data_IF_827492059671
#
_entry.id   IF_827492059671
#
_cell.length_a   1.000
_cell.length_b   1.000
_cell.length_c   1.000
_cell.angle_alpha   90.00
_cell.angle_beta   90.00
_cell.angle_gamma   90.00
#
_symmetry.space_group_name_H-M   'P 1'
#
loop_
_entity.id
_entity.type
_entity.pdbx_description
1 polymer ?
#
# COMPACT_ATOMS: atom_id res chain seq x y z
N UNK A 1 -24.45 5.91 -2.83
CA UNK A 1 -24.59 6.91 -1.71
C UNK A 1 -23.34 7.04 -1.79
N UNK A 2 -23.02 8.31 -1.37
CA UNK A 2 -21.45 8.49 -1.31
C UNK A 2 -20.53 7.60 -0.02
N UNK A 3 -19.23 7.46 -0.46
CA UNK A 3 -18.30 6.47 0.41
C UNK A 3 -18.20 7.56 1.59
N UNK A 4 -17.94 8.88 1.47
CA UNK A 4 -17.77 9.50 2.20
C UNK A 4 -18.68 9.19 3.99
N UNK A 5 -19.62 8.89 3.39
CA UNK A 5 -20.53 9.17 4.88
C UNK A 5 -20.39 7.73 5.83
N UNK A 6 -19.38 7.10 5.23
CA UNK A 6 -18.54 5.65 5.60
C UNK A 6 -16.97 5.97 6.73
N UNK A 7 -16.75 7.00 6.15
CA UNK A 7 -15.39 7.15 6.60
C UNK A 7 -16.00 6.97 8.54
N UNK A 8 -14.74 6.92 9.17
CA UNK A 8 -14.99 6.82 10.87
C UNK A 8 -14.80 8.22 11.39
N UNK A 9 -13.82 8.85 10.68
CA UNK A 9 -13.50 10.28 10.94
C UNK A 9 -13.92 11.28 9.79
N UNK A 10 -14.37 12.42 9.47
CA UNK A 10 -14.68 13.35 8.45
C UNK A 10 -13.57 13.50 7.81
N UNK A 11 -13.84 13.28 6.23
CA UNK A 11 -12.24 13.21 5.43
C UNK A 11 -11.94 14.87 4.78
N UNK A 12 -12.88 15.53 5.26
CA UNK A 12 -12.32 16.64 5.59
C UNK A 12 -11.19 17.45 6.06
N UNK A 13 -11.34 16.23 7.58
CA UNK A 13 -10.57 16.95 8.97
C UNK A 13 -8.74 16.50 8.59
N UNK A 14 -8.68 15.53 7.35
CA UNK A 14 -7.51 15.54 6.51
C UNK A 14 -7.26 16.52 5.96
N UNK A 15 -7.69 17.71 5.75
CA UNK A 15 -6.89 18.51 4.96
C UNK A 15 -6.42 18.76 3.75
N UNK A 16 -6.06 17.52 3.51
CA UNK A 16 -4.91 16.59 2.39
C UNK A 16 -5.35 17.38 1.02
N UNK A 17 -4.14 18.17 0.83
CA UNK A 17 -3.79 18.58 -0.79
C UNK A 17 -2.44 19.24 -0.32
N UNK A 18 -2.23 18.92 -1.72
CA UNK A 18 -0.61 19.49 -1.72
C UNK A 18 -0.40 19.51 -3.30
N UNK A 19 0.40 20.58 -3.63
CA UNK A 19 1.26 20.77 -4.90
C UNK A 19 2.60 19.72 -5.28
N UNK A 20 1.35 18.89 -5.94
CA UNK A 20 2.87 18.03 -7.25
C UNK A 20 3.00 18.36 -8.03
N UNK A 21 4.69 18.54 -7.93
CA UNK A 21 5.64 19.12 -9.27
C UNK A 21 6.01 18.04 -10.45
N UNK A 22 5.05 18.89 -11.65
CA UNK A 22 5.02 17.79 -12.57
C UNK A 22 5.58 18.24 -14.00
N UNK A 23 6.91 17.59 -15.02
CA UNK A 23 7.13 17.83 -15.87
C UNK A 23 6.32 16.77 -17.36
N UNK A 24 5.98 17.46 -18.03
CA UNK A 24 5.35 16.99 -18.95
C UNK A 24 6.68 16.44 -20.17
N UNK A 25 6.77 15.00 -20.40
CA UNK A 25 7.66 14.68 -21.14
C UNK A 25 6.78 13.98 -22.62
N UNK A 26 7.12 14.48 -23.62
CA UNK A 26 7.32 13.63 -24.41
C UNK A 26 8.24 12.80 -25.92
N UNK A 27 7.93 11.49 -25.80
CA UNK A 27 9.25 10.63 -26.19
C UNK A 27 9.15 10.39 -27.68
N UNK A 28 9.88 11.01 -28.86
CA UNK A 28 9.91 10.69 -29.39
C UNK A 28 10.64 9.64 -30.79
N UNK A 29 11.47 9.18 -29.80
CA UNK A 29 12.22 7.84 -29.80
C UNK A 29 11.34 6.86 -28.98
N UNK A 30 10.88 6.30 -30.74
CA UNK A 30 9.77 5.15 -30.63
C UNK A 30 10.18 3.79 -30.13
N UNK A 31 11.84 3.08 -30.32
CA UNK A 31 12.49 2.41 -30.38
C UNK A 31 12.89 2.53 -28.59
N UNK A 32 12.30 1.04 -28.38
CA UNK A 32 12.83 0.87 -26.62
C UNK A 32 14.31 0.12 -26.58
N UNK A 33 14.34 1.09 -25.66
CA UNK A 33 15.82 0.75 -25.17
C UNK A 33 15.80 -0.84 -24.06
N UNK A 34 14.85 -0.67 -23.26
CA UNK A 34 14.69 -1.68 -22.39
C UNK A 34 13.68 -2.94 -22.91
N UNK A 35 14.26 -3.99 -23.31
CA UNK A 35 13.79 -5.53 -23.71
C UNK A 35 13.27 -6.18 -22.49
N UNK A 36 13.82 -5.76 -21.20
CA UNK A 36 12.74 -6.58 -19.99
C UNK A 36 11.75 -5.59 -19.62
N UNK A 37 11.86 -4.65 -19.69
CA UNK A 37 10.47 -3.44 -19.29
C UNK A 37 9.05 -3.41 -20.29
N UNK A 38 9.62 -4.06 -21.44
CA UNK A 38 8.85 -4.49 -22.87
C UNK A 38 8.16 -6.15 -22.74
N UNK A 39 9.19 -7.00 -22.11
CA UNK A 39 8.69 -8.37 -21.62
C UNK A 39 7.58 -8.08 -20.21
N UNK A 40 8.19 -6.84 -19.43
CA UNK A 40 6.82 -6.66 -18.25
C UNK A 40 5.55 -5.91 -18.86
N UNK A 41 6.09 -5.52 -19.97
CA UNK A 41 4.19 -4.73 -20.84
C UNK A 41 3.62 -6.04 -20.66
N UNK A 42 4.19 -6.99 -21.81
CA UNK A 42 3.41 -7.57 -22.72
C UNK A 42 2.99 -9.23 -21.76
N UNK A 43 3.65 -9.22 -20.26
CA UNK A 43 2.72 -10.04 -19.45
C UNK A 43 1.86 -9.57 -18.90
N UNK A 44 1.92 -8.21 -18.32
CA UNK A 44 0.87 -7.02 -17.79
C UNK A 44 -0.58 -6.88 -18.91
N UNK A 45 -0.55 -7.00 -19.90
CA UNK A 45 -1.21 -6.74 -21.03
C UNK A 45 -2.27 -8.46 -21.02
N UNK A 46 -1.37 -9.01 -21.06
CA UNK A 46 -1.69 -10.92 -20.76
C UNK A 46 -2.57 -11.32 -19.60
N UNK A 47 -2.28 -10.85 -18.77
CA UNK A 47 -2.47 -10.83 -17.37
C UNK A 47 -3.80 -9.96 -16.80
N UNK A 48 -4.38 -9.25 -17.68
CA UNK A 48 -5.39 -8.39 -16.86
C UNK A 48 -6.76 -9.36 -16.92
N UNK A 49 -7.14 -8.71 -15.29
CA UNK A 49 -8.34 -9.92 -14.69
C UNK A 49 -9.51 -8.36 -14.74
N UNK A 50 -10.68 -9.30 -14.39
CA UNK A 50 -12.01 -7.79 -13.79
C UNK A 50 -12.26 -8.32 -12.48
N UNK A 51 -12.60 -7.27 -12.16
CA UNK A 51 -12.61 -7.71 -10.57
C UNK A 51 -14.10 -8.20 -10.12
N UNK A 52 -15.08 -7.92 -11.23
CA UNK A 52 -16.46 -8.13 -10.87
C UNK A 52 -16.92 -9.50 -11.31
N UNK A 53 -15.71 -10.17 -12.31
CA UNK A 53 -16.23 -11.22 -12.36
C UNK A 53 -15.38 -12.59 -12.05
N UNK A 54 -13.78 -12.14 -11.54
CA UNK A 54 -12.88 -12.73 -11.08
C UNK A 54 -12.75 -13.19 -9.83
N UNK A 55 -13.38 -12.45 -8.63
CA UNK A 55 -13.97 -12.22 -7.31
C UNK A 55 -15.32 -12.95 -6.80
N UNK A 56 -15.15 -13.84 -6.26
CA UNK A 56 -16.64 -14.23 -6.01
C UNK A 56 -17.37 -13.19 -4.41
N UNK A 57 -18.03 -12.04 -5.05
CA UNK A 57 -18.33 -11.23 -4.22
C UNK A 57 -19.88 -11.85 -3.40
N UNK A 58 -20.08 -13.04 -3.86
CA UNK A 58 -21.16 -13.70 -2.98
C UNK A 58 -21.05 -14.09 -1.91
N UNK A 59 -19.93 -14.30 -1.19
CA UNK A 59 -19.40 -14.97 0.21
C UNK A 59 -19.16 -13.73 0.93
N UNK A 60 -19.91 -14.26 2.44
CA UNK A 60 -20.18 -13.10 3.59
C UNK A 60 -18.55 -12.89 4.04
N UNK A 61 -18.81 -11.88 4.95
CA UNK A 61 -17.52 -12.29 6.19
C UNK A 61 -18.21 -12.02 7.69
N UNK A 62 -17.19 -12.60 8.35
CA UNK A 62 -17.92 -12.56 9.58
C UNK A 62 -17.88 -10.87 10.36
N UNK A 63 -19.08 -10.91 11.28
CA UNK A 63 -18.66 -9.76 11.73
C UNK A 63 -17.92 -9.40 12.82
N UNK A 64 -17.16 -10.01 13.58
CA UNK A 64 -16.77 -9.99 14.95
C UNK A 64 -14.96 -10.20 14.05
N UNK A 65 -15.15 -11.07 12.56
CA UNK A 65 -13.61 -11.70 12.30
C UNK A 65 -13.78 -11.94 11.05
N UNK A 66 -13.93 -10.49 9.88
CA UNK A 66 -14.08 -10.89 9.24
C UNK A 66 -12.98 -11.21 7.84
N UNK A 67 -11.78 -11.18 8.35
CA UNK A 67 -10.85 -11.89 7.41
C UNK A 67 -10.31 -13.54 8.01
N UNK A 68 -11.16 -13.87 8.88
CA UNK A 68 -11.06 -15.07 9.91
C UNK A 68 -9.40 -15.55 10.21
N UNK A 69 -8.85 -14.57 10.91
CA UNK A 69 -7.00 -14.77 10.84
C UNK A 69 -6.70 -15.22 12.09
N UNK A 70 -5.80 -15.87 12.63
CA UNK A 70 -5.31 -15.96 13.91
C UNK A 70 -4.98 -14.83 14.30
N UNK A 71 -5.10 -15.09 15.55
CA UNK A 71 -5.06 -13.61 16.62
C UNK A 71 -3.49 -13.29 16.99
N UNK A 72 -2.76 -14.41 16.35
CA UNK A 72 -1.58 -13.62 16.30
C UNK A 72 -0.75 -12.69 16.03
N UNK A 73 -1.74 -12.12 14.80
CA UNK A 73 -1.65 -11.33 13.82
C UNK A 73 -2.15 -10.23 14.64
N UNK A 74 -3.40 -9.81 15.65
CA UNK A 74 -4.18 -8.87 16.32
C UNK A 74 -2.60 -7.69 16.56
N UNK A 75 -2.86 -7.00 16.71
CA UNK A 75 -2.14 -5.31 17.34
C UNK A 75 -2.44 -5.96 18.84
N UNK A 76 -1.79 -5.66 19.65
CA UNK A 76 -1.80 -6.28 21.22
C UNK A 76 -1.51 -7.84 21.83
N UNK A 77 -1.81 -9.06 20.54
CA UNK A 77 -1.92 -10.33 20.66
C UNK A 77 -0.40 -10.64 21.94
N UNK A 78 -1.12 -11.59 23.01
CA UNK A 78 -0.26 -11.83 23.95
C UNK A 78 0.58 -11.15 24.60
N UNK A 79 0.20 -9.96 24.61
CA UNK A 79 0.35 -8.42 25.44
C UNK A 79 -0.08 -8.68 26.80
N UNK A 80 0.22 -7.77 28.33
CA UNK A 80 -1.07 -7.60 29.25
C UNK A 80 -1.76 -7.00 28.94
N UNK A 81 -1.94 -5.80 28.38
CA UNK A 81 -2.80 -5.18 28.21
C UNK A 81 -3.87 -6.14 26.79
N UNK A 82 -3.41 -7.18 25.94
CA UNK A 82 -4.84 -8.20 25.53
C UNK A 82 -5.42 -8.87 26.50
N UNK A 83 -4.27 -9.28 27.48
CA UNK A 83 -5.29 -10.19 28.78
C UNK A 83 -6.18 -9.35 29.37
N UNK A 84 -6.19 -7.99 29.64
CA UNK A 84 -7.50 -7.73 29.96
C UNK A 84 -8.27 -7.18 29.34
N UNK A 85 -8.41 -7.22 27.99
CA UNK A 85 -9.77 -7.26 27.25
C UNK A 85 -10.53 -8.03 26.91
N UNK A 86 -11.82 -7.76 27.14
CA UNK A 86 -13.01 -8.71 27.16
C UNK A 86 -12.75 -9.32 26.20
N UNK A 87 -13.73 -10.45 26.00
CA UNK A 87 -14.04 -11.52 24.68
C UNK A 87 -14.20 -10.38 23.54
N UNK A 88 -15.62 -9.12 23.72
CA UNK A 88 -15.87 -8.33 22.74
C UNK A 88 -14.90 -6.96 22.44
N UNK A 89 -14.04 -6.66 23.44
CA UNK A 89 -13.31 -5.78 23.15
C UNK A 89 -12.08 -6.68 21.72
N UNK A 90 -11.77 -8.07 22.82
CA UNK A 90 -10.99 -8.29 21.40
C UNK A 90 -11.81 -8.44 20.14
N UNK A 91 -12.76 -8.95 19.94
CA UNK A 91 -13.45 -8.91 18.72
C UNK A 91 -13.78 -7.41 18.04
N UNK A 92 -13.71 -6.27 18.81
CA UNK A 92 -13.69 -5.15 18.35
C UNK A 92 -12.08 -4.58 18.03
N UNK A 93 -11.00 -4.85 18.44
CA UNK A 93 -9.63 -4.60 18.13
C UNK A 93 -9.25 -5.41 17.14
N UNK A 94 -9.65 -6.47 16.71
CA UNK A 94 -9.65 -7.55 15.84
C UNK A 94 -10.38 -6.94 14.60
N UNK A 95 -11.41 -6.54 14.18
CA UNK A 95 -12.45 -6.38 13.42
C UNK A 95 -12.02 -4.26 13.25
N UNK A 96 -11.53 -3.45 14.15
CA UNK A 96 -11.52 -2.28 13.74
C UNK A 96 -9.13 -2.37 13.44
N UNK A 97 -8.82 -2.84 13.80
CA UNK A 97 -7.54 -3.92 13.00
C UNK A 97 -7.43 -4.19 11.45
N UNK A 98 -8.05 -4.90 11.24
CA UNK A 98 -8.44 -5.27 9.87
C UNK A 98 -8.65 -4.31 9.18
N UNK A 99 -10.35 -3.77 9.28
CA UNK A 99 -10.77 -2.66 8.41
C UNK A 99 -9.31 -1.37 8.23
N UNK A 100 -9.16 -0.89 9.20
CA UNK A 100 -7.63 -0.21 9.04
C UNK A 100 -6.93 -0.41 8.00
N UNK A 101 -6.19 -1.73 7.78
CA UNK A 101 -5.65 -2.06 7.36
C UNK A 101 -5.54 -1.82 5.96
N UNK A 102 -7.25 -2.44 5.74
CA UNK A 102 -7.84 -2.63 4.09
C UNK A 102 -8.14 -0.71 4.04
N UNK A 103 -8.57 -0.53 4.69
CA UNK A 103 -8.27 1.46 4.51
C UNK A 103 -7.30 1.96 4.20
N UNK A 104 -6.41 1.89 4.43
CA UNK A 104 -4.99 2.11 4.23
C UNK A 104 -4.47 1.06 3.36
N UNK A 105 -4.72 0.36 2.61
CA UNK A 105 -4.59 -0.15 1.29
C UNK A 105 -5.18 0.58 0.08
N UNK A 106 -6.72 0.47 0.08
CA UNK A 106 -7.18 1.32 -0.79
C UNK A 106 -6.88 2.81 -0.89
N UNK A 107 -6.69 3.47 -0.10
CA UNK A 107 -5.32 4.98 0.06
C UNK A 107 -4.23 4.92 -0.84
N UNK A 108 -3.90 3.42 -0.68
CA UNK A 108 -2.45 3.38 -0.84
C UNK A 108 -2.40 3.17 -2.75
N UNK A 109 -3.74 2.24 -2.83
CA UNK A 109 -3.64 2.18 -4.18
C UNK A 109 -3.91 3.53 -4.84
N UNK A 110 -4.71 4.23 -4.34
CA UNK A 110 -5.44 5.49 -4.93
C UNK A 110 -4.01 6.31 -5.16
N UNK A 111 -2.79 6.55 -4.17
CA UNK A 111 -2.12 6.36 -3.54
C UNK A 111 -0.91 6.60 -5.34
N UNK A 112 -0.83 5.22 -5.82
CA UNK A 112 -0.37 4.35 -6.41
C UNK A 112 -0.88 4.54 -7.69
N UNK A 113 -2.23 4.66 -8.29
CA UNK A 113 -2.71 5.51 -9.33
C UNK A 113 -2.51 6.66 -9.90
N UNK A 114 -2.27 7.36 -8.87
CA UNK A 114 -2.02 8.92 -9.25
C UNK A 114 -0.38 8.67 -9.45
N UNK A 115 0.51 7.88 -9.01
CA UNK A 115 2.04 8.12 -9.29
C UNK A 115 2.35 6.71 -10.65
N UNK A 116 1.78 6.33 -11.03
CA UNK A 116 1.70 5.37 -11.96
C UNK A 116 1.26 6.20 -13.24
N UNK A 117 -0.17 7.28 -13.07
CA UNK A 117 -0.44 8.48 -14.41
C UNK A 117 0.93 9.83 -14.38
N UNK A 118 1.36 9.60 -13.12
CA UNK A 118 2.58 11.15 -13.34
C UNK A 118 3.76 10.04 -14.18
N UNK A 119 4.40 8.55 -13.60
CA UNK A 119 5.28 8.05 -13.98
C UNK A 119 4.65 8.22 -15.98
N UNK A 120 3.46 7.82 -16.31
CA UNK A 120 3.18 8.07 -17.72
C UNK A 120 4.19 9.27 -18.24
N UNK A 121 3.15 10.66 -17.56
CA UNK A 121 3.51 12.01 -17.97
C UNK A 121 5.11 12.50 -18.25
N UNK A 122 5.77 11.89 -17.20
CA UNK A 122 7.16 12.38 -16.82
C UNK A 122 8.25 11.66 -17.95
N UNK A 123 8.04 10.10 -17.80
CA UNK A 123 9.28 9.57 -17.66
C UNK A 123 10.32 9.81 -19.43
N UNK A 124 11.21 9.91 -19.65
CA UNK A 124 11.42 10.17 -20.86
C UNK A 124 11.51 9.00 -21.92
N UNK A 125 11.90 7.42 -21.24
CA UNK A 125 11.63 6.38 -22.17
C UNK A 125 10.29 5.37 -22.05
N UNK A 126 9.75 5.55 -23.47
CA UNK A 126 8.55 5.24 -24.29
C UNK A 126 8.06 3.51 -23.62
N UNK A 127 8.79 2.78 -23.13
CA UNK A 127 8.52 1.25 -22.84
C UNK A 127 8.34 1.45 -20.96
N UNK A 128 8.91 2.59 -20.59
CA UNK A 128 7.98 2.85 -19.09
C UNK A 128 7.03 3.66 -19.52
N UNK A 129 6.79 4.59 -20.10
CA UNK A 129 5.59 5.04 -20.28
C UNK A 129 4.28 3.70 -20.96
N UNK A 130 4.59 3.13 -21.85
CA UNK A 130 3.55 1.91 -22.31
C UNK A 130 3.55 0.85 -20.54
N UNK A 131 4.74 0.44 -19.60
CA UNK A 131 4.67 -0.41 -18.34
C UNK A 131 3.29 0.38 -17.37
N UNK A 132 3.67 2.17 -17.28
CA UNK A 132 2.88 2.55 -16.53
C UNK A 132 1.63 2.61 -16.54
N UNK A 133 1.20 2.93 -18.15
CA UNK A 133 -0.07 3.03 -18.58
C UNK A 133 -0.83 2.17 -18.75
N UNK A 134 -0.36 0.45 -18.15
CA UNK A 134 -0.91 -0.76 -17.83
C UNK A 134 -1.14 -0.70 -16.28
N UNK A 135 0.01 -0.41 -15.51
CA UNK A 135 0.09 -0.39 -13.87
C UNK A 135 -1.30 0.95 -13.56
N UNK A 136 -1.74 1.80 -14.67
CA UNK A 136 -2.63 2.64 -14.25
C UNK A 136 -3.94 2.00 -14.46
N UNK A 137 -3.71 1.23 -15.41
CA UNK A 137 -5.55 0.03 -15.46
C UNK A 137 -5.24 -0.73 -14.47
N UNK A 138 -4.15 -1.32 -13.74
CA UNK A 138 -3.99 -2.16 -12.86
C UNK A 138 -4.70 -1.71 -11.53
N UNK A 139 -3.78 -0.42 -10.81
CA UNK A 139 -4.23 0.36 -9.65
C UNK A 139 -5.77 1.12 -9.92
N UNK A 140 -6.55 1.36 -10.81
CA UNK A 140 -7.74 1.09 -10.96
C UNK A 140 -8.65 0.60 -10.61
N UNK A 141 -8.39 -1.04 -11.27
CA UNK A 141 -9.02 -2.44 -10.43
C UNK A 141 -9.05 -2.28 -8.96
N UNK A 142 -7.79 -2.26 -8.52
CA UNK A 142 -7.19 -2.10 -6.88
C UNK A 142 -8.32 -1.32 -6.14
N UNK A 143 -7.96 -0.20 -6.31
CA UNK A 143 -8.90 1.04 -6.10
C UNK A 143 -10.53 0.34 -6.20
N UNK A 144 -10.78 -0.42 -7.14
CA UNK A 144 -12.23 -0.99 -7.26
C UNK A 144 -12.47 -2.10 -6.48
N UNK A 145 -11.47 -3.04 -6.25
CA UNK A 145 -12.03 -4.13 -5.64
C UNK A 145 -11.91 -3.42 -4.32
N UNK A 146 -10.63 -2.98 -3.54
CA UNK A 146 -10.92 -2.70 -2.07
C UNK A 146 -11.76 -1.86 -1.82
N UNK A 147 -12.42 -0.60 -2.57
CA UNK A 147 -13.61 -0.03 -2.22
C UNK A 147 -14.70 -0.81 -2.15
N UNK A 148 -15.41 -1.66 -3.20
CA UNK A 148 -16.09 -2.53 -3.09
C UNK A 148 -16.50 -3.91 -1.87
N UNK A 149 -15.01 -3.86 -1.91
CA UNK A 149 -14.63 -5.12 -0.24
C UNK A 149 -15.10 -4.25 0.94
N UNK A 150 -14.55 -3.13 1.30
CA UNK A 150 -14.78 -2.34 1.82
C UNK A 150 -16.36 -1.47 2.35
N UNK A 151 -17.05 -1.06 0.85
CA UNK A 151 -18.56 -1.13 1.35
C UNK A 151 -19.44 -2.03 0.93
N UNK A 152 -19.03 -3.06 0.87
CA UNK A 152 -20.34 -4.10 0.96
C UNK A 152 -19.79 -5.33 2.27
N UNK A 153 -18.91 -5.46 2.64
CA UNK A 153 -18.57 -6.38 3.47
C UNK A 153 -18.14 -5.82 4.56
N UNK A 154 -17.78 -4.65 4.93
CA UNK A 154 -16.87 -3.42 6.00
C UNK A 154 -18.27 -2.37 6.44
N UNK A 155 -17.96 -2.27 7.86
CA UNK A 155 -19.35 -1.23 7.84
C UNK A 155 -18.52 -0.10 8.44
N UNK A 156 -17.32 0.04 8.22
CA UNK A 156 -16.72 1.72 7.93
C UNK A 156 -15.34 1.85 7.66
N UNK A 157 -14.46 2.90 6.97
CA UNK A 157 -13.64 3.17 5.98
C UNK A 157 -12.48 4.28 7.28
N UNK A 158 -11.47 3.61 7.48
CA UNK A 158 -10.90 4.70 8.13
C UNK A 158 -10.38 5.69 7.23
N UNK A 159 -10.08 7.05 7.33
CA UNK A 159 -8.89 8.28 6.80
C UNK A 159 -7.58 7.69 6.57
N UNK A 160 -6.68 8.30 5.42
CA UNK A 160 -5.66 7.69 4.91
C UNK A 160 -5.19 8.15 6.39
N UNK A 161 -3.50 7.42 6.71
CA UNK A 161 -3.14 7.58 8.04
C UNK A 161 -1.67 8.68 7.43
N UNK A 162 -1.73 9.49 8.70
CA UNK A 162 -0.22 10.65 8.13
C UNK A 162 1.20 10.53 8.03
N UNK A 163 1.41 8.60 7.84
CA UNK A 163 2.47 8.47 7.33
C UNK A 163 2.68 8.18 5.69
N UNK A 164 1.43 7.29 5.69
CA UNK A 164 1.17 6.99 4.01
C UNK A 164 0.76 8.28 3.43
N UNK A 165 0.04 9.82 3.99
CA UNK A 165 0.42 10.98 3.19
C UNK A 165 1.63 11.41 3.09
N UNK A 166 2.58 11.31 3.67
CA UNK A 166 3.95 11.79 4.09
C UNK A 166 4.74 11.41 2.74
N UNK A 167 4.80 9.83 2.80
CA UNK A 167 5.20 9.13 1.51
C UNK A 167 4.45 9.04 0.55
N UNK A 168 3.49 9.51 0.18
CA UNK A 168 2.74 9.81 -1.39
C UNK A 168 2.61 11.51 -1.54
N UNK A 169 2.65 12.10 -0.65
CA UNK A 169 3.55 13.68 -0.82
C UNK A 169 5.03 13.56 -1.22
N UNK A 170 5.97 12.72 -0.88
CA UNK A 170 7.31 12.50 -1.04
C UNK A 170 7.51 12.11 -2.35
N UNK A 171 7.29 11.18 -3.18
CA UNK A 171 6.98 10.57 -4.36
C UNK A 171 6.40 11.36 -5.53
N UNK A 172 5.35 12.43 -5.22
CA UNK A 172 4.68 13.30 -6.01
C UNK A 172 5.33 14.72 -6.34
N UNK A 173 5.88 15.10 -4.99
CA UNK A 173 6.61 16.97 -4.77
C UNK A 173 8.24 16.94 -5.28
N UNK A 174 8.63 16.30 -5.96
CA UNK A 174 9.98 15.95 -6.11
C UNK A 174 9.67 16.09 -7.93
N UNK A 175 10.27 17.32 -8.25
CA UNK A 175 10.20 17.14 -9.62
C UNK A 175 11.01 15.83 -10.74
N UNK A 176 11.86 15.24 -9.95
CA UNK A 176 12.72 14.19 -10.44
C UNK A 176 11.68 12.98 -10.93
N UNK A 177 11.68 12.64 -12.21
CA UNK A 177 10.76 11.03 -12.02
C UNK A 177 11.38 10.28 -11.92
N UNK A 178 12.46 9.74 -11.05
CA UNK A 178 13.12 8.69 -10.42
C UNK A 178 12.42 8.76 -9.15
N UNK A 179 12.35 9.86 -8.15
CA UNK A 179 11.67 9.66 -7.16
C UNK A 179 10.45 9.32 -6.74
N UNK A 180 9.48 9.29 -8.22
CA UNK A 180 8.07 8.88 -8.05
C UNK A 180 8.34 7.40 -7.89
N UNK A 181 9.02 6.74 -8.40
CA UNK A 181 9.57 5.41 -8.93
C UNK A 181 9.74 4.95 -6.99
N UNK A 182 10.94 5.94 -6.61
CA UNK A 182 11.46 5.19 -5.38
C UNK A 182 10.78 5.14 -4.40
N UNK A 183 9.33 6.33 -4.19
CA UNK A 183 8.37 6.31 -3.36
C UNK A 183 7.79 5.57 -3.64
N UNK A 184 6.95 5.05 -4.72
CA UNK A 184 6.00 4.18 -5.27
C UNK A 184 6.37 2.82 -5.40
N UNK A 185 7.44 2.93 -6.26
CA UNK A 185 7.57 1.05 -6.60
C UNK A 185 8.24 0.81 -5.92
N UNK A 186 9.59 1.06 -5.32
CA UNK A 186 10.21 0.20 -4.28
C UNK A 186 9.39 0.36 -2.57
N UNK A 187 9.30 1.85 -1.97
CA UNK A 187 9.07 1.93 -0.84
C UNK A 187 7.60 1.60 -0.84
N UNK A 188 6.85 2.08 -1.27
CA UNK A 188 5.53 1.59 -0.51
C UNK A 188 4.84 0.81 -1.48
N UNK A 189 4.61 0.14 -2.27
CA UNK A 189 4.28 -1.01 -3.37
C UNK A 189 5.26 -2.18 -2.49
N UNK A 190 6.84 -2.17 -2.31
CA UNK A 190 7.61 -3.15 -1.82
C UNK A 190 7.59 -3.89 -0.69
N UNK A 191 6.88 -2.90 0.14
CA UNK A 191 6.71 -2.88 1.50
C UNK A 191 4.82 -3.57 1.44
N UNK A 192 3.91 -3.08 0.93
CA UNK A 192 2.58 -3.46 0.58
C UNK A 192 2.14 -5.21 0.18
N UNK A 193 3.42 -5.69 -0.63
CA UNK A 193 3.22 -6.74 -1.28
C UNK A 193 3.79 -8.10 -0.12
N UNK A 194 3.81 -7.34 1.58
CA UNK A 194 4.57 -8.46 2.62
C UNK A 194 2.93 -8.44 3.34
N UNK A 195 2.51 -7.37 3.14
CA UNK A 195 1.43 -7.06 3.88
C UNK A 195 -0.50 -8.11 3.16
N UNK A 196 -0.18 -7.69 2.07
CA UNK A 196 -1.43 -7.90 0.87
C UNK A 196 -0.85 -10.22 1.02
N UNK A 197 0.55 -10.84 1.19
CA UNK A 197 1.17 -11.64 1.04
C UNK A 197 0.47 -12.16 2.31
N UNK A 198 0.52 -11.87 3.98
CA UNK A 198 -0.06 -12.15 5.20
C UNK A 198 -1.18 -12.35 4.86
N UNK A 199 -2.59 -11.60 4.25
CA UNK A 199 -3.63 -11.71 4.08
C UNK A 199 -4.16 -12.95 3.38
N UNK A 200 -3.01 -13.22 2.03
CA UNK A 200 -3.51 -13.92 1.06
C UNK A 200 -3.04 -15.54 1.65
N UNK A 201 -2.33 -15.42 2.41
CA UNK A 201 -1.65 -16.82 2.88
C UNK A 201 -2.58 -17.25 4.47
N UNK A 202 -2.68 -16.08 5.23
CA UNK A 202 -3.25 -16.87 6.53
C UNK A 202 -5.08 -16.62 6.64
N UNK A 203 -5.52 -15.70 5.71
CA UNK A 203 -7.07 -15.50 5.70
C UNK A 203 -7.87 -16.86 5.59
N UNK A 204 -8.73 -17.31 6.43
CA UNK A 204 -9.62 -18.15 6.12
C UNK A 204 -10.69 -17.91 5.24
N UNK A 205 -11.03 -16.88 5.26
CA UNK A 205 -12.15 -16.04 4.75
C UNK A 205 -11.90 -16.03 3.02
N UNK A 206 -12.17 -16.45 2.44
CA UNK A 206 -12.06 -17.39 0.93
C UNK A 206 -11.84 -15.69 -0.02
N UNK A 207 -13.17 -14.46 0.44
CA UNK A 207 -13.13 -13.11 -0.48
C UNK A 207 -12.01 -12.79 0.11
N UNK A 208 -11.55 -12.40 1.20
CA UNK A 208 -10.28 -11.74 1.84
C UNK A 208 -9.21 -12.19 1.30
N UNK A 209 -8.99 -13.38 1.15
CA UNK A 209 -7.94 -13.93 0.20
C UNK A 209 -7.73 -13.43 -1.70
N UNK A 210 -8.98 -13.98 -1.65
CA UNK A 210 -9.11 -13.50 -3.30
C UNK A 210 -8.75 -12.34 -3.44
N UNK A 211 -9.29 -11.20 -2.88
CA UNK A 211 -8.86 -9.46 -3.62
C UNK A 211 -7.73 -9.20 -3.37
N UNK A 212 -6.93 -9.99 -2.09
CA UNK A 212 -5.26 -9.65 -1.92
C UNK A 212 -4.53 -10.66 -3.04
N UNK A 213 -4.80 -11.98 -3.29
CA UNK A 213 -4.54 -12.80 -4.64
C UNK A 213 -4.10 -12.07 -5.65
N UNK A 214 -5.17 -11.68 -5.90
CA UNK A 214 -5.51 -10.99 -7.84
C UNK A 214 -4.61 -9.20 -7.40
N UNK A 215 -4.47 -8.57 -6.82
CA UNK A 215 -3.97 -7.77 -6.34
C UNK A 215 -2.07 -8.09 -6.33
N UNK A 216 -2.05 -8.69 -5.47
CA UNK A 216 -0.54 -9.33 -5.48
C UNK A 216 0.02 -9.98 -6.88
N UNK A 217 -1.23 -10.31 -7.92
CA UNK A 217 -0.45 -11.34 -8.84
C UNK A 217 0.45 -9.60 -9.72
N UNK A 218 0.16 -8.51 -9.40
CA UNK A 218 -0.28 -7.10 -10.44
C UNK A 218 1.34 -6.41 -9.42
N UNK A 219 1.17 -6.29 -8.29
CA UNK A 219 1.78 -5.61 -7.28
C UNK A 219 3.83 -6.38 -7.52
N UNK A 220 3.60 -7.64 -7.60
CA UNK A 220 5.67 -7.74 -7.93
C UNK A 220 5.22 -7.33 -9.28
N UNK A 221 5.16 -7.48 -10.58
CA UNK A 221 5.19 -6.68 -11.55
C UNK A 221 5.63 -5.39 -11.56
N UNK A 222 5.00 -4.40 -10.67
CA UNK A 222 5.21 -3.18 -10.06
C UNK A 222 6.56 -2.90 -9.46
N UNK A 223 6.51 -3.81 -8.53
CA UNK A 223 8.23 -3.90 -7.51
C UNK A 223 9.07 -4.01 -8.95
N UNK A 224 9.05 -4.80 -9.83
CA UNK A 224 9.76 -4.92 -10.59
C UNK A 224 10.10 -4.08 -11.74
N UNK A 225 9.21 -3.53 -12.34
CA UNK A 225 9.39 -2.28 -12.92
C UNK A 225 10.37 -1.03 -12.50
N UNK A 226 9.70 -1.29 -11.38
CA UNK A 226 10.74 0.35 -10.42
C UNK A 226 12.31 0.10 -10.23
N UNK A 227 12.34 -1.39 -9.91
CA UNK A 227 13.90 -2.36 -9.90
C UNK A 227 14.74 -1.99 -11.22
N UNK A 228 13.68 -2.28 -12.42
CA UNK A 228 14.37 -2.39 -13.90
C UNK A 228 14.75 -0.88 -14.05
N UNK A 229 14.14 -0.22 -13.81
CA UNK A 229 14.05 1.79 -14.46
C UNK A 229 15.02 2.33 -13.62
N UNK A 230 15.17 2.14 -12.38
CA UNK A 230 16.26 2.58 -11.54
C UNK A 230 17.37 1.65 -11.54
N UNK A 231 17.59 0.69 -11.87
CA UNK A 231 19.05 0.03 -12.02
C UNK A 231 20.21 0.51 -13.45
N UNK A 232 19.19 0.65 -14.14
CA UNK A 232 19.84 1.27 -15.23
C UNK A 232 20.09 2.88 -15.43
N UNK A 233 19.58 3.87 -14.48
CA UNK A 233 19.84 4.83 -14.38
C UNK A 233 20.82 5.37 -13.57
N UNK A 234 20.54 4.82 -12.43
CA UNK A 234 21.45 5.13 -10.91
C UNK A 234 23.03 4.50 -11.37
N UNK A 235 23.55 4.07 -11.77
CA UNK A 235 24.52 4.04 -12.20
C UNK A 235 25.20 5.90 -12.84
N UNK A 236 24.42 6.33 -13.58
CA UNK A 236 25.25 7.46 -14.21
C UNK A 236 24.47 8.61 -12.93
N UNK A 237 24.06 8.55 -12.08
CA UNK A 237 24.25 9.57 -11.20
C UNK A 237 25.41 9.78 -10.23
N UNK A 238 25.64 11.06 -10.55
CA UNK A 238 27.03 11.76 -9.21
C UNK A 238 26.66 11.29 -7.63
N UNK A 239 27.58 11.25 -6.86
CA UNK A 239 27.91 10.63 -5.56
C UNK A 239 26.70 11.47 -4.92
N UNK A 240 26.57 12.38 -5.24
CA UNK A 240 25.99 13.78 -4.20
C UNK A 240 24.18 13.26 -4.79
N UNK A 241 24.02 12.97 -5.91
CA UNK A 241 22.85 12.83 -6.09
C UNK A 241 21.95 11.42 -5.85
N UNK A 242 23.21 10.65 -5.43
CA UNK A 242 22.57 9.29 -5.16
C UNK A 242 22.14 9.17 -3.44
N UNK A 243 23.45 9.84 -2.89
CA UNK A 243 22.88 10.25 -1.13
C UNK A 243 22.06 11.25 -1.17
N UNK A 244 20.80 12.06 -2.25
CA UNK A 244 20.20 12.21 -1.50
C UNK A 244 18.83 11.03 -2.03
N UNK A 245 18.78 10.68 -2.45
CA UNK A 245 18.30 9.38 -2.67
C UNK A 245 18.69 8.46 -1.75
N UNK A 246 19.58 8.16 -1.12
CA UNK A 246 19.63 7.14 -0.10
C UNK A 246 19.10 8.01 1.09
N UNK A 247 18.93 8.89 1.42
CA UNK A 247 18.23 10.06 2.21
C UNK A 247 16.65 9.98 2.12
N UNK A 248 16.52 9.91 1.19
CA UNK A 248 14.91 9.79 0.63
C UNK A 248 14.23 8.01 1.64
N UNK A 249 15.10 7.62 1.00
CA UNK A 249 15.12 6.16 1.17
C UNK A 249 15.32 5.50 2.68
N UNK A 250 15.71 6.25 3.38
CA UNK A 250 15.77 5.77 5.14
C UNK A 250 14.50 6.89 5.72
N UNK A 251 14.15 8.10 4.66
CA UNK A 251 13.17 8.65 5.20
C UNK A 251 12.25 7.93 5.27
N UNK A 252 11.87 7.67 3.88
CA UNK A 252 10.72 6.32 3.70
C UNK A 252 10.51 5.54 4.24
N UNK A 253 11.83 4.88 5.08
CA UNK A 253 11.56 4.07 5.75
C UNK A 253 11.31 4.31 6.91
N UNK A 254 11.28 5.17 7.80
CA UNK A 254 10.93 5.79 9.35
C UNK A 254 9.34 5.67 9.22
N UNK A 255 8.96 6.70 7.73
CA UNK A 255 7.65 6.48 7.76
C UNK A 255 6.43 5.15 7.63
N UNK A 256 7.36 4.33 6.77
CA UNK A 256 6.67 2.89 6.56
C UNK A 256 6.60 1.88 7.94
N UNK A 257 7.30 2.07 8.79
CA UNK A 257 7.73 1.60 10.06
C UNK A 257 6.46 2.30 11.17
N UNK A 258 6.39 3.51 11.02
CA UNK A 258 5.19 4.16 11.68
C UNK A 258 3.79 4.08 11.53
N UNK A 259 3.70 3.36 9.91
CA UNK A 259 2.08 3.41 8.94
C UNK A 259 1.40 2.16 9.95
N UNK A 260 2.30 1.46 10.46
CA UNK A 260 1.06 0.24 11.14
C UNK A 260 0.59 0.80 12.97
N UNK A 261 1.12 1.80 13.07
CA UNK A 261 1.15 2.58 14.64
C UNK A 261 -0.61 3.02 15.04
N UNK A 262 -1.12 3.03 14.31
CA UNK A 262 -2.40 3.54 13.66
C UNK A 262 -2.65 4.20 14.99
N UNK A 263 -2.71 5.40 15.43
CA UNK A 263 -2.99 6.07 16.39
C UNK A 263 -4.32 5.88 16.84
N UNK A 264 -5.23 6.71 15.64
CA UNK A 264 -6.62 7.23 14.69
C UNK A 264 -7.26 6.28 15.80
N UNK A 265 -6.94 4.71 15.35
CA UNK A 265 -8.28 3.41 15.78
C UNK A 265 -7.69 3.22 17.74
N UNK A 266 -6.27 3.58 18.16
CA UNK A 266 -6.29 3.02 19.12
C UNK A 266 -7.57 4.62 20.13
N UNK A 267 -7.51 5.40 19.63
CA UNK A 267 -7.93 6.32 20.27
C UNK A 267 -9.67 5.95 20.50
N UNK A 268 -9.81 5.34 18.98
CA UNK A 268 -11.58 4.94 18.78
C UNK A 268 -12.17 3.87 19.75
N UNK A 269 -10.84 3.00 19.80
CA UNK A 269 -11.15 2.06 20.87
C UNK A 269 -11.14 2.23 22.50
N UNK A 270 -11.09 3.11 22.77
CA UNK A 270 -10.80 3.66 23.70
C UNK A 270 -9.45 3.66 24.75
N UNK A 271 -8.47 3.24 23.66
CA UNK A 271 -7.19 3.00 24.34
C UNK A 271 -6.14 4.06 24.21
N UNK A 272 -5.48 4.46 24.87
CA UNK A 272 -4.49 5.95 25.21
C UNK A 272 -3.60 5.58 24.14
N UNK A 273 -2.87 5.94 22.72
CA UNK A 273 -2.21 5.79 22.09
C UNK A 273 -1.26 5.42 22.70
N UNK A 274 -0.69 6.23 23.28
CA UNK A 274 1.16 5.99 23.95
C UNK A 274 1.06 4.47 25.07
N UNK A 275 0.04 4.28 25.48
CA UNK A 275 0.12 3.48 26.30
C UNK A 275 0.02 1.84 24.85
N UNK A 276 -0.76 1.98 23.78
CA UNK A 276 -0.33 0.79 23.08
C UNK A 276 0.45 1.07 22.48
N UNK A 277 1.29 1.72 22.25
CA UNK A 277 2.08 2.15 21.47
C UNK A 277 3.67 1.37 22.22
N UNK A 278 4.02 1.74 23.32
CA UNK A 278 4.77 1.02 23.96
C UNK A 278 4.69 -0.46 24.04
N UNK A 279 3.47 -1.20 24.60
CA UNK A 279 3.17 -2.30 24.14
C UNK A 279 3.95 -3.02 22.79
N UNK A 280 3.46 -2.16 21.48
CA UNK A 280 3.64 -2.94 20.35
C UNK A 280 5.04 -2.94 19.78
N UNK A 281 5.97 -1.84 20.67
CA UNK A 281 7.34 -1.54 20.52
C UNK A 281 7.99 -2.70 21.02
N UNK A 282 7.69 -3.51 22.27
CA UNK A 282 7.96 -5.15 22.95
C UNK A 282 7.36 -6.08 22.34
N UNK A 283 6.17 -5.70 21.27
CA UNK A 283 5.75 -7.39 21.42
C UNK A 283 6.43 -7.73 19.79
N UNK A 284 6.95 -9.25 20.25
CA UNK A 284 7.49 -10.05 19.30
C UNK A 284 7.09 -9.63 17.78
N UNK A 285 5.73 -9.96 17.78
CA UNK A 285 5.22 -10.13 16.52
C UNK A 285 5.06 -9.08 15.35
N UNK A 286 5.07 -7.89 16.30
CA UNK A 286 5.49 -6.88 15.54
C UNK A 286 7.04 -6.65 15.16
N UNK A 287 8.07 -7.11 15.83
CA UNK A 287 9.06 -6.76 15.54
C UNK A 287 9.48 -8.10 14.57
N UNK A 288 8.61 -9.57 14.54
CA UNK A 288 8.79 -10.20 13.19
C UNK A 288 8.22 -9.86 12.19
N UNK A 289 7.01 -8.89 12.31
CA UNK A 289 6.46 -8.37 11.19
C UNK A 289 7.64 -7.29 10.86
N UNK A 290 8.18 -6.25 10.78
CA UNK A 290 8.54 -5.06 10.65
C UNK A 290 10.06 -5.72 10.37
N UNK A 291 10.73 -6.60 10.79
CA UNK A 291 12.18 -7.40 9.85
C UNK A 291 11.73 -8.13 8.55
N UNK A 292 10.40 -8.76 8.71
CA UNK A 292 9.88 -9.16 6.65
C UNK A 292 9.36 -8.56 6.24
N UNK A 293 8.63 -7.03 7.06
CA UNK A 293 8.41 -5.80 5.78
C UNK A 293 9.90 -5.26 5.46
N UNK A 294 10.96 -5.40 6.28
CA UNK A 294 11.88 -4.35 6.00
C UNK A 294 13.27 -5.02 5.11
N UNK A 295 13.14 -6.51 5.10
CA UNK A 295 14.10 -6.90 4.24
C UNK A 295 13.49 -6.66 2.86
N UNK A 296 12.63 -6.71 2.16
CA UNK A 296 12.59 -6.41 0.77
C UNK A 296 12.97 -4.63 0.37
N UNK A 297 13.75 -4.00 1.65
CA UNK A 297 14.29 -2.72 0.80
C UNK A 297 15.65 -2.98 1.51
N UNK A 298 16.01 -3.63 2.19
CA UNK A 298 17.72 -3.66 2.75
C UNK A 298 17.68 -5.37 2.85
N UNK A 299 17.79 -5.97 1.86
CA UNK A 299 17.83 -7.24 1.16
C UNK A 299 18.55 -8.47 2.37
#
# INVERSE_FOLDING_TARGET
MSTLYRYVLPVEETHWRFEGRAETTFSWDYDAGSEDLLKLYAKGKQQQWDAESRIDWSLEVDPEDPMQMDDSVVPLFGTPLWQRLSRTQQADLRYHSQVFNLSQFLHGEQGALICAARIVQDVPAIESKFYAATQVMDEARHVEAFRRLLTEKFRFVYPISRPLQVLIEQALTDRRWDFTYLGMQVLIEGLALVAFQRIRDYSKNDLCRQVNAYVMQDEARHVAFGRLALRDYYPQLSEVERREREEFVIEGSHHLRERFNSPEMWERLGIDPKDALAELEGSEGQIRFRKRLFSRIVP
#
